data_IF_808525060732
#
_entry.id   IF_808525060732
#
_cell.length_a   1.000
_cell.length_b   1.000
_cell.length_c   1.000
_cell.angle_alpha   90.00
_cell.angle_beta   90.00
_cell.angle_gamma   90.00
#
_symmetry.space_group_name_H-M   'P 1'
#
loop_
_entity.id
_entity.type
_entity.pdbx_description
1 polymer ?
#
# COMPACT_ATOMS: atom_id res chain seq x y z
N UNK A 1 6.13 -9.94 -0.14
CA UNK A 1 5.94 -8.48 0.49
C UNK A 1 5.01 -8.04 -0.91
N UNK A 2 4.38 -7.13 -0.08
CA UNK A 2 3.17 -7.10 -0.71
C UNK A 2 2.89 -6.02 -2.18
N UNK A 3 2.61 -7.08 -3.03
CA UNK A 3 2.37 -7.08 -4.66
C UNK A 3 0.84 -7.15 -5.29
N UNK A 4 0.44 -7.04 -4.01
CA UNK A 4 -1.32 -6.93 -4.71
C UNK A 4 -2.41 -6.03 -3.84
N UNK A 5 -2.82 -5.47 -3.62
CA UNK A 5 -4.20 -4.89 -2.95
C UNK A 5 -5.50 -4.70 -3.87
N UNK A 6 -6.41 -3.91 -2.91
CA UNK A 6 -7.65 -3.71 -3.27
C UNK A 6 -8.21 -2.11 -2.76
N UNK A 7 -8.76 -1.42 -3.50
CA UNK A 7 -9.64 -0.40 -2.88
C UNK A 7 -10.62 0.34 -3.51
N UNK A 8 -11.81 -0.60 -2.63
CA UNK A 8 -13.39 -0.50 -3.40
C UNK A 8 -14.26 0.49 -2.68
N UNK A 9 -14.10 0.67 -1.00
CA UNK A 9 -14.66 1.59 -0.40
C UNK A 9 -14.61 3.18 -1.10
N UNK A 10 -15.85 3.70 -0.60
CA UNK A 10 -15.80 5.00 -1.60
C UNK A 10 -14.95 5.83 -0.56
N UNK A 11 -14.59 7.16 -1.21
CA UNK A 11 -13.71 7.85 -0.74
C UNK A 11 -14.24 8.47 0.95
N UNK A 12 -15.55 8.72 1.03
CA UNK A 12 -16.11 8.62 2.21
C UNK A 12 -16.23 8.03 3.67
N UNK A 13 -15.68 6.77 2.88
CA UNK A 13 -15.39 5.66 4.53
C UNK A 13 -13.60 5.84 4.60
N UNK A 14 -12.98 6.45 3.59
CA UNK A 14 -11.62 6.69 3.86
C UNK A 14 -11.48 7.98 4.83
N UNK A 15 -12.51 9.24 4.56
CA UNK A 15 -12.68 10.41 5.42
C UNK A 15 -12.74 9.60 7.10
N UNK A 16 -13.57 8.57 7.65
CA UNK A 16 -13.90 8.06 8.43
C UNK A 16 -12.33 7.94 9.22
N UNK A 17 -11.49 7.32 8.68
CA UNK A 17 -10.10 6.96 8.86
C UNK A 17 -8.55 7.84 8.54
N UNK A 18 -9.03 8.58 7.55
CA UNK A 18 -8.20 9.60 7.24
C UNK A 18 -8.29 11.15 7.58
N UNK A 19 -7.12 11.42 8.47
CA UNK A 19 -8.02 12.49 9.60
C UNK A 19 -7.63 14.05 8.58
N UNK A 20 -8.77 14.90 8.48
CA UNK A 20 -8.69 15.95 7.41
C UNK A 20 -8.31 15.58 6.14
N UNK A 21 -8.98 14.65 5.75
CA UNK A 21 -9.10 14.28 4.14
C UNK A 21 -10.24 14.66 3.21
N UNK A 22 -9.33 15.59 2.59
CA UNK A 22 -10.43 16.55 0.95
C UNK A 22 -10.51 15.97 0.45
N UNK A 23 -11.54 15.24 -0.28
CA UNK A 23 -12.31 14.23 -1.01
C UNK A 23 -12.80 15.04 -2.20
N UNK A 24 -13.16 16.12 -2.11
CA UNK A 24 -13.94 17.28 -3.16
C UNK A 24 -13.04 17.24 -4.16
N UNK A 25 -13.81 17.34 -5.14
CA UNK A 25 -13.47 17.89 -6.95
C UNK A 25 -12.47 16.81 -7.68
N UNK A 26 -12.14 15.95 -7.14
CA UNK A 26 -11.41 14.79 -7.72
C UNK A 26 -12.19 13.38 -8.55
N UNK A 27 -12.30 13.29 -9.69
CA UNK A 27 -12.72 12.05 -10.11
C UNK A 27 -11.93 10.76 -9.23
N UNK A 28 -12.96 10.09 -8.74
CA UNK A 28 -12.05 8.92 -8.05
C UNK A 28 -12.06 7.89 -9.10
N UNK A 29 -10.71 6.92 -9.06
CA UNK A 29 -10.72 6.05 -9.59
C UNK A 29 -12.06 5.02 -9.66
N UNK A 30 -12.01 3.99 -10.08
CA UNK A 30 -13.09 3.08 -9.90
C UNK A 30 -12.97 2.05 -9.04
N UNK A 31 -13.88 1.79 -8.33
CA UNK A 31 -13.08 0.47 -7.58
C UNK A 31 -12.61 -0.90 -8.54
N UNK A 32 -11.23 -0.69 -7.27
CA UNK A 32 -10.58 -1.97 -7.63
C UNK A 32 -10.04 -3.13 -6.45
N UNK A 33 -10.62 -4.33 -7.15
CA UNK A 33 -10.23 -5.79 -5.80
C UNK A 33 -8.44 -6.42 -6.35
N UNK A 34 -8.28 -5.81 -7.25
CA UNK A 34 -6.82 -6.51 -7.77
C UNK A 34 -5.98 -5.29 -8.73
N UNK A 35 -5.38 -4.18 -7.70
CA UNK A 35 -4.12 -3.43 -8.10
C UNK A 35 -3.27 -4.10 -7.82
N UNK A 36 -2.10 -3.98 -9.18
CA UNK A 36 -0.98 -4.52 -9.68
C UNK A 36 -0.11 -3.88 -9.58
N UNK A 37 1.09 -4.05 -9.24
CA UNK A 37 1.91 -3.06 -10.03
C UNK A 37 1.80 -2.63 -11.60
N UNK A 38 2.35 -1.01 -11.72
CA UNK A 38 2.17 -0.35 -12.56
C UNK A 38 0.92 0.45 -13.24
N UNK A 39 -0.13 0.29 -12.57
CA UNK A 39 -1.44 0.92 -12.27
C UNK A 39 -1.87 1.84 -11.45
N UNK A 40 -2.39 2.14 -11.73
CA UNK A 40 -2.66 3.91 -11.01
C UNK A 40 -3.50 3.19 -9.61
N UNK A 41 -3.35 4.16 -8.62
CA UNK A 41 -3.62 4.01 -7.19
C UNK A 41 -4.34 5.04 -6.34
N UNK A 42 -5.23 5.17 -5.68
CA UNK A 42 -5.21 6.33 -5.16
C UNK A 42 -4.04 6.19 -3.57
N UNK A 43 -3.93 7.65 -3.65
CA UNK A 43 -2.69 8.25 -2.51
C UNK A 43 -3.36 9.44 -1.82
N UNK A 44 -3.23 9.58 -0.74
CA UNK A 44 -3.08 10.70 0.10
C UNK A 44 -1.99 11.70 0.50
N UNK A 45 -1.86 12.84 -0.19
CA UNK A 45 -0.78 13.61 -0.23
C UNK A 45 -0.79 15.12 0.77
N UNK A 46 -0.04 15.63 1.50
CA UNK A 46 -0.26 16.66 1.89
C UNK A 46 0.16 17.75 0.42
N UNK A 47 -0.56 19.05 0.48
CA UNK A 47 -0.47 19.65 -0.80
C UNK A 47 -1.06 20.94 0.01
N UNK A 48 -0.16 21.98 -0.17
CA UNK A 48 -0.74 23.68 0.01
C UNK A 48 -1.57 23.27 1.66
N UNK A 49 -1.20 23.06 2.70
CA UNK A 49 -1.74 23.03 3.80
C UNK A 49 -3.13 22.25 3.73
N UNK A 50 -3.11 21.38 2.80
CA UNK A 50 -4.28 20.31 3.17
C UNK A 50 -4.49 18.60 2.87
N UNK A 51 -5.07 17.99 3.29
CA UNK A 51 -4.47 16.77 2.67
C UNK A 51 -5.43 16.03 1.38
N UNK A 52 -4.60 16.16 0.45
CA UNK A 52 -5.69 15.49 -0.73
C UNK A 52 -5.72 13.80 -1.33
N UNK A 53 -6.65 13.55 -1.88
CA UNK A 53 -6.43 12.36 -2.72
C UNK A 53 -5.39 12.96 -4.15
N UNK A 54 -4.58 11.93 -4.35
CA UNK A 54 -4.41 11.90 -6.05
C UNK A 54 -3.97 10.73 -6.71
N UNK A 55 -4.53 10.57 -8.26
CA UNK A 55 -4.23 9.14 -8.63
C UNK A 55 -2.50 9.00 -8.86
N UNK A 56 -2.06 8.07 -8.36
CA UNK A 56 -0.70 8.08 -8.94
C UNK A 56 -0.17 6.62 -9.41
N UNK A 57 1.27 5.94 -9.95
CA UNK A 57 1.16 5.17 -10.54
C UNK A 57 1.92 4.17 -9.35
N UNK A 58 1.67 2.82 -9.25
CA UNK A 58 2.40 2.33 -8.42
C UNK A 58 3.69 1.45 -9.10
N UNK A 59 5.03 1.68 -8.77
CA UNK A 59 5.97 1.56 -8.84
C UNK A 59 7.26 2.72 -9.11
N UNK A 60 7.79 3.54 -8.00
CA UNK A 60 8.44 4.58 -7.71
C UNK A 60 9.59 4.83 -8.43
N UNK A 61 9.65 6.03 -9.27
CA UNK A 61 10.46 6.46 -10.30
C UNK A 61 11.15 7.59 -9.29
N UNK A 62 12.48 8.07 -8.97
CA UNK A 62 13.18 9.26 -8.09
C UNK A 62 12.76 10.55 -8.91
N UNK A 63 12.44 11.30 -8.80
CA UNK A 63 12.42 12.71 -9.92
C UNK A 63 13.54 13.06 -9.95
N UNK A 64 14.99 12.44 -9.64
CA UNK A 64 16.16 12.63 -10.15
C UNK A 64 16.37 11.93 -11.08
N UNK A 65 15.81 10.84 -11.41
CA UNK A 65 16.39 9.70 -12.36
C UNK A 65 15.68 9.85 -13.76
N UNK A 66 16.79 10.55 -14.45
CA UNK A 66 16.75 10.96 -15.70
C UNK A 66 16.47 9.53 -16.74
N UNK A 67 17.21 8.72 -16.86
CA UNK A 67 16.16 7.62 -17.74
C UNK A 67 15.54 6.92 -16.64
N UNK A 68 14.44 6.53 -16.42
CA UNK A 68 13.74 5.37 -15.58
C UNK A 68 14.07 4.23 -15.95
N UNK A 69 15.00 2.81 -15.28
CA UNK A 69 15.07 2.24 -16.17
C UNK A 69 13.98 1.12 -15.62
N UNK A 70 13.97 0.16 -16.01
CA UNK A 70 13.06 -1.27 -16.17
C UNK A 70 12.54 -1.43 -14.60
N UNK A 71 13.31 -1.28 -13.89
CA UNK A 71 13.07 -1.99 -12.19
C UNK A 71 12.58 -0.42 -11.79
N UNK A 72 11.19 -0.51 -11.20
CA UNK A 72 10.37 0.68 -10.53
C UNK A 72 10.16 -0.38 -9.47
N UNK A 73 10.34 0.12 -7.87
CA UNK A 73 10.31 -0.65 -7.09
C UNK A 73 9.09 -0.51 -6.25
N UNK A 74 7.93 -1.38 -6.31
CA UNK A 74 6.64 -1.25 -5.70
C UNK A 74 6.80 -1.07 -4.13
N UNK A 75 8.02 -1.60 -3.49
CA UNK A 75 8.24 -1.53 -2.07
C UNK A 75 9.19 -1.35 -1.63
N UNK A 76 8.95 -0.28 -0.64
CA UNK A 76 10.70 0.16 0.07
C UNK A 76 10.87 -0.91 1.66
N UNK A 77 11.73 -0.78 2.25
CA UNK A 77 11.74 -1.36 3.38
C UNK A 77 11.70 -0.27 4.47
N UNK A 78 11.59 -0.62 5.52
CA UNK A 78 11.21 0.80 6.87
C UNK A 78 12.51 0.60 7.34
N UNK A 79 13.41 -0.42 7.07
CA UNK A 79 14.30 -0.71 7.99
C UNK A 79 15.87 -0.06 7.15
N UNK A 80 15.50 0.05 6.53
CA UNK A 80 16.79 0.44 5.32
C UNK A 80 16.55 1.74 4.62
N UNK A 81 15.13 2.18 4.54
CA UNK A 81 14.79 3.58 3.22
C UNK A 81 15.84 4.80 3.81
N UNK A 82 15.74 5.02 4.57
CA UNK A 82 16.57 6.35 5.21
C UNK A 82 18.13 6.16 4.29
N UNK A 83 18.30 4.74 4.13
CA UNK A 83 20.31 4.85 3.41
C UNK A 83 19.81 5.05 2.21
N UNK A 84 19.04 3.89 1.62
CA UNK A 84 19.05 4.15 0.07
C UNK A 84 18.81 4.97 -0.79
N UNK A 85 19.63 5.33 -1.49
CA UNK A 85 19.25 6.58 -2.32
C UNK A 85 17.99 6.41 -3.25
N UNK A 86 17.71 5.54 -3.81
CA UNK A 86 16.33 5.45 -4.17
C UNK A 86 15.11 6.01 -3.28
N UNK A 87 15.10 6.33 -2.24
CA UNK A 87 14.20 6.24 -1.48
C UNK A 87 14.62 7.78 -0.70
N UNK A 88 15.53 7.70 0.05
CA UNK A 88 15.93 8.77 1.25
C UNK A 88 15.15 10.23 1.19
N UNK A 89 15.21 10.68 0.03
CA UNK A 89 14.60 11.99 -0.34
C UNK A 89 13.10 11.88 0.04
N UNK A 90 12.65 11.24 -0.67
CA UNK A 90 11.43 10.57 -0.41
C UNK A 90 10.68 10.56 0.74
N UNK A 91 11.50 9.90 1.65
CA UNK A 91 11.15 9.57 2.60
C UNK A 91 11.21 10.56 4.06
N UNK A 92 11.97 11.94 3.36
CA UNK A 92 11.83 12.90 4.27
C UNK A 92 11.36 14.09 3.80
N UNK A 93 10.28 14.06 2.67
CA UNK A 93 9.69 15.09 1.96
C UNK A 93 8.70 14.36 1.57
N UNK A 94 8.48 13.72 0.69
CA UNK A 94 7.56 12.94 0.03
C UNK A 94 6.80 11.60 0.39
N UNK A 95 6.30 11.58 1.35
CA UNK A 95 5.27 10.51 1.68
C UNK A 95 3.68 10.85 1.49
N UNK A 96 3.13 9.55 1.74
CA UNK A 96 1.93 9.44 1.40
C UNK A 96 1.36 8.62 1.98
N UNK A 97 0.03 8.27 2.12
CA UNK A 97 -1.07 7.19 2.41
C UNK A 97 -2.16 6.98 1.54
N UNK A 98 -1.74 5.59 0.86
CA UNK A 98 -2.07 4.26 0.25
C UNK A 98 -3.27 4.19 0.30
N UNK A 99 -4.87 4.07 -0.01
CA UNK A 99 -5.98 3.56 0.56
C UNK A 99 -6.00 2.43 0.24
N UNK A 100 -6.48 1.50 1.00
CA UNK A 100 -6.56 0.32 0.56
C UNK A 100 -7.69 -0.14 1.92
N UNK A 101 -8.35 -1.09 0.89
CA UNK A 101 -9.21 -2.39 1.54
C UNK A 101 -9.04 -3.35 2.42
N UNK A 102 -8.08 -3.66 1.53
CA UNK A 102 -7.48 -5.30 1.41
C UNK A 102 -5.93 -5.26 0.63
N UNK A 103 -4.96 -6.58 1.22
CA UNK A 103 -3.98 -6.64 -0.07
C UNK A 103 -3.89 -8.34 0.29
N UNK A 104 -3.05 -8.92 -0.61
CA UNK A 104 -2.77 -10.04 -1.06
C UNK A 104 -1.37 -10.75 -0.65
N UNK A 105 -1.18 -11.99 -0.09
CA UNK A 105 -0.23 -12.19 0.37
C UNK A 105 -0.04 -13.79 -0.18
N UNK A 106 0.69 -14.63 -0.94
CA UNK A 106 0.84 -16.28 -1.21
C UNK A 106 1.76 -16.78 -0.27
N UNK A 107 1.03 -17.46 0.46
CA UNK A 107 1.68 -18.73 1.17
C UNK A 107 2.09 -20.17 0.59
N UNK A 108 3.44 -20.08 0.33
CA UNK A 108 3.97 -21.30 -0.69
C UNK A 108 3.78 -22.65 0.59
N UNK A 109 2.98 -23.33 -0.24
CA UNK A 109 2.84 -24.89 0.44
C UNK A 109 3.76 -26.05 0.56
N UNK A 110 3.89 -26.76 1.00
CA UNK A 110 4.69 -27.96 1.30
C UNK A 110 4.89 -28.77 -0.13
N UNK A 111 3.92 -28.43 -1.07
CA UNK A 111 3.85 -29.20 -2.51
C UNK A 111 4.70 -28.42 -3.27
N UNK A 112 5.29 -27.05 -3.06
CA UNK A 112 5.83 -25.74 -3.88
C UNK A 112 4.78 -25.07 -4.42
N UNK A 113 3.04 -24.84 -4.50
CA UNK A 113 2.79 -24.29 -4.57
C UNK A 113 2.74 -23.02 -4.18
N UNK A 114 1.41 -22.13 -4.58
CA UNK A 114 1.88 -20.98 -3.86
C UNK A 114 -0.09 -20.21 -4.17
N UNK A 115 -0.41 -20.56 -2.72
CA UNK A 115 -2.26 -20.20 -2.34
C UNK A 115 -1.87 -18.46 -1.68
N UNK A 116 -2.93 -17.88 -2.71
CA UNK A 116 -3.37 -16.50 -2.35
C UNK A 116 -4.15 -16.47 -1.30
N UNK A 117 -4.12 -15.57 -0.44
CA UNK A 117 -4.86 -14.90 1.09
C UNK A 117 -4.82 -13.36 0.71
N UNK A 118 -6.20 -13.39 1.42
CA UNK A 118 -6.54 -11.88 1.37
C UNK A 118 -6.31 -11.61 2.74
N UNK A 119 -5.91 -10.01 2.74
CA UNK A 119 -5.62 -9.54 4.77
C UNK A 119 -6.09 -8.24 4.77
N UNK A 120 -7.36 -7.99 6.02
CA UNK A 120 -8.03 -6.67 5.73
C UNK A 120 -8.39 -6.53 7.26
N UNK A 121 -8.89 -5.21 7.43
CA UNK A 121 -9.03 -5.28 8.85
C UNK A 121 -10.16 -6.48 9.52
N UNK A 122 -10.23 -6.74 10.26
CA UNK A 122 -10.86 -7.80 11.42
C UNK A 122 -12.48 -7.21 11.14
N UNK A 123 -13.05 -5.63 10.93
CA UNK A 123 -14.06 -5.04 11.19
C UNK A 123 -14.40 -4.39 10.15
N UNK A 124 -13.59 -4.92 8.96
CA UNK A 124 -13.78 -4.92 7.54
C UNK A 124 -13.91 -3.30 6.98
N UNK A 125 -13.37 -2.56 7.94
CA UNK A 125 -13.33 -0.97 7.46
C UNK A 125 -11.88 -0.48 6.74
N UNK A 126 -11.94 0.40 5.73
CA UNK A 126 -11.21 0.81 4.70
C UNK A 126 -9.65 0.70 6.07
N UNK A 127 -8.36 1.03 5.35
CA UNK A 127 -7.14 1.24 5.90
C UNK A 127 -6.17 2.21 5.15
N UNK A 128 -5.15 2.96 5.83
CA UNK A 128 -4.31 3.14 5.10
C UNK A 128 -2.70 2.48 5.18
N UNK A 129 -2.24 2.14 3.80
CA UNK A 129 -0.61 2.25 4.27
C UNK A 129 0.52 2.99 4.22
N UNK A 130 1.40 3.34 4.49
CA UNK A 130 2.69 3.82 4.28
C UNK A 130 3.16 3.51 2.86
N UNK A 131 3.44 5.23 2.39
CA UNK A 131 4.01 4.88 1.30
C UNK A 131 4.84 6.34 0.82
N UNK A 132 5.68 6.33 0.05
CA UNK A 132 6.76 7.40 -0.55
C UNK A 132 6.06 7.63 -1.78
N UNK A 133 6.11 8.80 -2.19
CA UNK A 133 5.77 9.21 -3.78
C UNK A 133 6.84 10.08 -4.47
N UNK A 134 7.07 9.86 -5.96
CA UNK A 134 8.29 11.26 -6.42
C UNK A 134 7.16 11.94 -7.66
N UNK A 135 7.73 12.59 -8.04
CA UNK A 135 7.28 13.58 -9.10
C UNK A 135 8.91 13.37 -10.39
N UNK A 136 8.38 12.92 -11.45
CA UNK A 136 9.69 13.02 -12.40
C UNK A 136 9.64 13.69 -13.67
N UNK A 137 9.82 14.50 -13.79
CA UNK A 137 9.29 15.70 -14.78
C UNK A 137 10.69 14.73 -16.00
N UNK A 138 11.29 13.77 -16.11
CA UNK A 138 12.34 13.67 -17.15
C UNK A 138 11.59 12.00 -17.62
N UNK A 139 10.85 11.31 -16.85
CA UNK A 139 10.47 9.79 -17.31
C UNK A 139 9.66 9.76 -18.36
N UNK A 140 8.38 11.17 -19.05
CA UNK A 140 8.12 10.72 -20.41
C UNK A 140 7.87 12.12 -20.22
N UNK A 141 7.39 12.39 -21.74
CA UNK A 141 6.94 14.05 -22.19
C UNK A 141 5.93 14.85 -21.08
N UNK A 142 5.24 14.63 -20.17
CA UNK A 142 4.40 15.24 -19.23
C UNK A 142 4.78 14.47 -18.04
N UNK A 143 6.31 14.04 -17.78
CA UNK A 143 6.21 13.56 -16.68
C UNK A 143 5.66 12.71 -15.94
N UNK A 144 6.11 11.94 -14.44
CA UNK A 144 5.02 10.81 -14.13
C UNK A 144 4.94 10.75 -12.53
N UNK A 145 3.90 10.90 -12.25
CA UNK A 145 3.67 10.58 -10.47
C UNK A 145 3.73 9.26 -10.24
N UNK A 146 4.88 8.59 -9.40
CA UNK A 146 4.96 7.38 -8.99
C UNK A 146 4.73 6.88 -7.55
N UNK A 147 4.33 5.96 -7.03
CA UNK A 147 4.64 5.64 -5.41
C UNK A 147 5.32 4.31 -5.41
N UNK A 148 5.57 4.12 -3.56
CA UNK A 148 5.31 2.62 -3.68
C UNK A 148 4.90 2.52 -1.99
N UNK A 149 5.02 1.70 -1.66
CA UNK A 149 4.70 1.05 -0.20
C UNK A 149 5.44 0.57 0.83
N UNK A 150 5.41 1.03 1.52
CA UNK A 150 6.52 1.21 2.87
C UNK A 150 6.21 -0.45 3.63
N UNK A 151 7.19 -1.52 3.56
CA UNK A 151 6.80 -2.40 4.29
C UNK A 151 8.42 -2.86 5.77
N UNK A 152 7.47 -3.63 6.38
CA UNK A 152 8.19 -4.28 8.03
C UNK A 152 8.23 -5.39 8.12
N UNK A 153 8.95 -6.34 8.95
CA UNK A 153 8.66 -7.04 9.14
C UNK A 153 7.20 -7.80 9.64
N UNK A 154 6.88 -9.11 9.26
CA UNK A 154 5.43 -9.16 9.29
C UNK A 154 4.93 -9.76 10.82
N UNK A 155 3.85 -9.49 11.90
CA UNK A 155 3.31 -9.41 12.43
C UNK A 155 2.46 -10.66 13.05
N UNK A 156 1.69 -10.99 13.66
CA UNK A 156 0.85 -11.60 14.07
C UNK A 156 0.56 -13.10 13.39
N UNK A 157 -0.87 -12.95 12.27
CA UNK A 157 -1.44 -14.10 11.48
C UNK A 157 -0.90 -13.47 10.36
N UNK A 158 -0.67 -12.35 9.53
CA UNK A 158 0.51 -12.02 8.44
C UNK A 158 1.33 -12.71 8.67
N UNK A 159 2.08 -12.90 9.65
CA UNK A 159 3.72 -13.59 9.53
C UNK A 159 3.03 -15.07 9.02
N UNK A 160 2.43 -15.74 9.76
CA UNK A 160 1.80 -17.38 8.71
C UNK A 160 1.53 -17.07 7.13
N UNK A 161 1.38 -16.24 7.04
CA UNK A 161 1.65 -16.29 5.41
C UNK A 161 2.64 -15.23 4.73
N UNK A 162 3.27 -14.44 5.03
CA UNK A 162 5.03 -14.01 4.53
C UNK A 162 5.65 -13.31 5.48
N UNK A 163 6.67 -13.01 5.53
CA UNK A 163 7.93 -13.06 6.56
C UNK A 163 7.36 -10.93 6.32
N UNK A 164 7.25 -10.36 5.24
CA UNK A 164 6.76 -8.60 5.42
C UNK A 164 5.46 -8.82 5.02
N UNK A 165 5.01 -7.54 5.93
CA UNK A 165 3.51 -6.74 5.83
C UNK A 165 3.60 -5.64 5.27
N UNK A 166 3.03 -4.93 4.28
CA UNK A 166 2.97 -3.12 4.70
C UNK A 166 2.76 -2.37 6.06
N UNK A 167 3.29 -1.49 6.15
CA UNK A 167 3.41 -0.69 7.21
C UNK A 167 1.45 0.44 6.77
N UNK A 168 1.24 -0.50 8.06
CA UNK A 168 -0.23 0.22 7.94
C UNK A 168 -0.08 1.14 9.38
N UNK A 169 -0.61 2.83 8.51
CA UNK A 169 -0.64 3.92 9.91
C UNK A 169 -1.95 3.95 10.29
N UNK A 170 -1.60 3.78 12.27
CA UNK A 170 -2.74 4.38 12.88
C UNK A 170 -3.14 5.73 12.97
N UNK A 171 -4.77 6.27 13.32
CA UNK A 171 -4.96 7.95 12.39
C UNK A 171 -3.96 8.50 13.45
N UNK A 172 -3.56 8.40 14.55
CA UNK A 172 -2.57 9.19 15.62
C UNK A 172 -1.46 9.47 14.93
N UNK A 173 -0.67 8.70 14.13
CA UNK A 173 0.73 9.22 13.24
C UNK A 173 0.40 9.55 11.33
N UNK A 174 -1.22 9.51 11.43
CA UNK A 174 -1.13 10.11 9.79
C UNK A 174 -0.89 11.47 9.56
N UNK A 175 -1.07 12.65 10.42
CA UNK A 175 -0.98 13.98 10.13
C UNK A 175 0.62 14.13 10.55
N UNK A 176 1.72 13.64 11.09
CA UNK A 176 2.90 13.59 11.51
C UNK A 176 3.35 13.19 9.85
N UNK A 177 3.36 12.19 9.59
CA UNK A 177 3.38 11.38 8.58
C UNK A 177 3.50 12.38 6.81
N UNK A 178 2.34 12.70 6.99
CA UNK A 178 2.08 13.87 5.72
C UNK A 178 2.73 15.24 6.02
N UNK A 179 3.06 15.53 7.03
CA UNK A 179 3.95 16.63 7.29
C UNK A 179 5.22 16.62 6.75
N UNK A 180 5.77 17.27 5.53
CA UNK A 180 7.00 17.67 5.44
C UNK A 180 7.93 18.40 5.86
N UNK A 181 7.14 19.10 7.06
CA UNK A 181 8.28 19.81 7.88
C UNK A 181 8.97 18.56 8.94
N UNK A 182 8.29 17.54 9.13
CA UNK A 182 8.98 16.44 10.20
C UNK A 182 9.47 16.09 9.45
N UNK A 183 10.86 16.10 9.19
CA UNK A 183 11.94 15.71 7.96
C UNK A 183 12.98 15.01 8.94
N UNK A 184 12.90 14.67 10.50
CA UNK A 184 14.21 14.50 11.00
C UNK A 184 14.17 12.73 10.47
N UNK A 185 15.26 12.09 10.38
CA UNK A 185 14.86 10.55 10.25
C UNK A 185 14.07 9.27 11.26
N UNK A 186 15.04 9.77 12.43
CA UNK A 186 14.36 9.26 13.96
C UNK A 186 12.57 9.10 14.00
N UNK A 187 12.47 10.19 14.00
CA UNK A 187 11.18 11.06 14.39
C UNK A 187 10.39 10.37 13.14
N UNK A 188 10.57 10.40 11.91
CA UNK A 188 10.19 9.85 10.50
C UNK A 188 9.73 8.15 10.86
N UNK A 189 11.13 7.48 11.42
CA UNK A 189 11.09 6.13 11.26
C UNK A 189 10.30 5.69 13.04
N UNK A 190 10.72 6.73 13.72
CA UNK A 190 9.37 6.19 14.97
C UNK A 190 7.99 6.08 14.36
N UNK A 191 7.17 6.50 13.40
CA UNK A 191 5.80 6.70 13.21
C UNK A 191 5.97 5.60 12.39
N UNK A 192 6.68 4.56 11.95
CA UNK A 192 6.61 3.14 11.41
C UNK A 192 6.34 2.38 11.84
N UNK A 193 7.03 2.20 13.13
CA UNK A 193 7.14 1.45 14.25
C UNK A 193 5.59 0.72 14.72
N UNK A 194 4.83 1.66 14.73
CA UNK A 194 3.38 2.07 15.62
C UNK A 194 2.23 1.43 14.78
N UNK A 195 2.35 -0.14 14.95
CA UNK A 195 0.89 -0.30 13.92
C UNK A 195 0.53 -1.84 14.15
N UNK A 196 0.18 -2.50 15.41
CA UNK A 196 -0.49 -3.75 15.68
C UNK A 196 -1.78 -3.38 15.28
N UNK A 197 -2.11 -4.06 13.52
CA UNK A 197 -3.22 -3.69 13.40
C UNK A 197 -4.19 -5.19 13.15
N UNK A 198 -5.39 -5.33 14.08
CA UNK A 198 -5.79 -6.87 13.72
C UNK A 198 -6.45 -6.54 12.57
N UNK A 199 -5.81 -8.38 11.93
CA UNK A 199 -6.47 -8.25 10.77
C UNK A 199 -6.54 -9.44 10.27
N UNK A 200 -7.98 -9.39 9.81
CA UNK A 200 -8.66 -11.28 9.24
C UNK A 200 -7.69 -11.31 8.08
N UNK A 201 -7.47 -12.74 8.22
CA UNK A 201 -6.44 -13.54 7.11
C UNK A 201 -7.32 -14.37 6.78
N UNK A 202 -7.40 -14.79 5.21
CA UNK A 202 -8.19 -16.02 4.57
C UNK A 202 -7.62 -16.32 3.33
N UNK A 203 -7.87 -17.84 2.98
CA UNK A 203 -7.37 -17.96 1.86
C UNK A 203 -8.50 -17.60 0.36
N UNK A 204 -8.34 -17.39 -0.73
CA UNK A 204 -8.78 -17.13 -1.53
C UNK A 204 -8.44 -17.88 -2.81
N UNK A 205 -9.56 -17.73 -3.65
CA UNK A 205 -9.24 -17.98 -5.13
C UNK A 205 -7.69 -17.44 -6.26
N UNK A 206 -7.36 -18.28 -6.91
CA UNK A 206 -5.95 -18.51 -7.65
C UNK A 206 -6.80 -17.52 -8.82
N UNK A 207 -7.82 -16.72 -8.73
CA UNK A 207 -8.81 -15.97 -9.62
C UNK A 207 -7.59 -14.63 -9.58
N UNK A 208 -7.39 -14.23 -8.25
CA UNK A 208 -6.71 -13.18 -7.89
C UNK A 208 -5.45 -13.09 -8.41
N UNK A 209 -4.86 -14.00 -9.14
CA UNK A 209 -3.43 -14.69 -9.45
C UNK A 209 -3.35 -13.40 -10.88
N UNK A 210 -4.81 -13.24 -11.47
CA UNK A 210 -4.47 -12.48 -13.24
C UNK A 210 -4.91 -11.41 -12.32
N UNK A 211 -3.74 -9.96 -12.94
CA UNK A 211 -4.21 -8.66 -12.74
C UNK A 211 -5.75 -8.16 -13.44
N UNK A 212 -5.61 -8.81 -14.87
CA UNK A 212 -6.72 -8.80 -15.56
C UNK A 212 -8.12 -9.32 -14.63
N UNK A 213 -8.16 -9.77 -13.46
CA UNK A 213 -9.79 -10.27 -12.73
C UNK A 213 -9.79 -8.92 -12.02
N UNK A 214 -10.72 -8.16 -12.01
CA UNK A 214 -11.12 -7.25 -11.06
C UNK A 214 -12.13 -7.05 -10.91
N UNK A 215 -12.68 -8.09 -9.63
CA UNK A 215 -14.18 -7.92 -9.32
C UNK A 215 -14.03 -8.35 -7.24
N UNK A 216 -15.07 -8.29 -6.86
CA UNK A 216 -15.33 -8.65 -5.94
C UNK A 216 -14.77 -10.20 -5.49
N UNK A 217 -15.01 -10.91 -6.62
CA UNK A 217 -14.64 -12.69 -6.48
C UNK A 217 -13.18 -12.68 -6.21
N UNK A 218 -11.86 -11.80 -6.00
CA UNK A 218 -10.52 -11.81 -6.16
C UNK A 218 -10.71 -11.84 -3.99
N UNK A 219 -11.51 -11.56 -3.32
CA UNK A 219 -11.69 -11.19 -2.09
C UNK A 219 -12.26 -12.21 -1.62
N UNK A 220 -13.94 -13.08 -2.17
CA UNK A 220 -14.12 -14.08 -1.50
C UNK A 220 -13.79 -15.58 -0.96
N UNK A 221 -13.78 -15.26 0.37
CA UNK A 221 -12.81 -16.43 1.43
C UNK A 221 -13.38 -18.10 0.66
N UNK A 222 -12.52 -18.42 0.24
CA UNK A 222 -12.26 -19.84 0.24
C UNK A 222 -13.44 -20.68 1.43
N UNK A 223 -14.67 -21.61 1.42
CA UNK A 223 -14.68 -22.65 2.64
C UNK A 223 -13.17 -23.38 3.16
N UNK A 224 -13.19 -23.39 4.47
CA UNK A 224 -12.21 -24.45 4.84
C UNK A 224 -12.41 -25.56 3.88
N UNK A 225 -11.74 -26.44 3.12
CA UNK A 225 -11.99 -27.87 2.97
C UNK A 225 -11.89 -28.57 4.10
N UNK A 226 -13.09 -29.50 4.91
CA UNK A 226 -12.93 -30.18 5.79
C UNK A 226 -12.14 -31.14 5.55
N UNK A 227 -10.56 -30.96 5.74
CA UNK A 227 -9.43 -31.94 5.53
C UNK A 227 -9.60 -32.95 6.55
N UNK A 228 -10.23 -34.03 6.06
CA UNK A 228 -10.47 -35.18 7.59
C UNK A 228 -9.48 -35.50 7.77
N UNK A 229 -9.70 -36.08 9.07
CA UNK A 229 -9.08 -36.85 9.74
C UNK A 229 -9.17 -38.15 8.69
N UNK A 230 -7.92 -38.57 8.50
CA UNK A 230 -7.17 -40.06 8.31
C UNK A 230 -6.31 -40.22 8.74
#
# INVERSE_FOLDING_TARGET
>A
MCGRFERHSALSEFSKVVEGLMAEGIDPLPPSYNIAPSQAALVVRHQTGAHRVDSLTWGLVPGWMKEPGKIRPINARAETIHQKPMFRDAFRYQRCLVLCDGYYEWKKLANGRKQPYHLGRTDGSPFVMAGLWSDNAHAASEGIQTFCVITTPASGEAATIHHRMPVILPRAAQTQWLDPSVSKTEQVQELLLNGDVDLSVYPVSTFVNSPANNSAKCAIRLAESATGAN
#
